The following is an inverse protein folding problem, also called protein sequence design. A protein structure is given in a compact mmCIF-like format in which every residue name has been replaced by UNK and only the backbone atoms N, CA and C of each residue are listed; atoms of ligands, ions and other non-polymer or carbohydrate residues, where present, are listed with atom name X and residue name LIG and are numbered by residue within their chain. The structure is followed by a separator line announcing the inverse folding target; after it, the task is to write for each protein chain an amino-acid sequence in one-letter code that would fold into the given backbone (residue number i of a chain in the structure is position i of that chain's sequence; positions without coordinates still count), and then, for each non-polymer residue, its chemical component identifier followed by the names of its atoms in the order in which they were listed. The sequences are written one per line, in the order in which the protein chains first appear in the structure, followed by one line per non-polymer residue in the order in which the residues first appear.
data_IF_744262996720
#
_entry.id   IF_744262996720
#
_cell.length_a   1.000
_cell.length_b   1.000
_cell.length_c   1.000
_cell.angle_alpha   90.00
_cell.angle_beta   90.00
_cell.angle_gamma   90.00
#
_symmetry.space_group_name_H-M   'P 1'
#
loop_
_entity.id
_entity.type
_entity.pdbx_description
1 polymer ?
#
# COMPACT_ATOMS: atom_id res chain seq x y z
N UNK A 1 -0.54 -7.62 -10.12
CA UNK A 1 0.59 -6.86 -9.22
C UNK A 1 1.76 -5.77 -10.14
N UNK A 2 2.21 -6.83 -11.32
CA UNK A 2 3.39 -6.39 -11.75
C UNK A 2 2.69 -4.86 -13.06
N UNK A 3 1.52 -5.33 -13.55
CA UNK A 3 1.08 -4.22 -13.96
C UNK A 3 0.41 -2.63 -13.24
N UNK A 4 0.05 -2.97 -12.32
CA UNK A 4 0.01 -1.66 -10.99
C UNK A 4 0.92 -0.98 -11.22
N UNK A 5 2.35 -2.16 -10.76
CA UNK A 5 3.17 -1.24 -10.50
C UNK A 5 4.30 -0.31 -11.59
N UNK A 6 4.09 -1.47 -12.90
CA UNK A 6 4.44 -0.47 -13.90
C UNK A 6 3.71 0.65 -14.16
N UNK A 7 2.33 0.27 -14.32
CA UNK A 7 1.47 1.94 -14.34
C UNK A 7 1.60 3.14 -13.23
N UNK A 8 2.01 2.61 -12.17
CA UNK A 8 2.14 3.75 -11.22
C UNK A 8 3.39 4.66 -11.56
N UNK A 9 4.72 3.68 -11.90
CA UNK A 9 6.39 3.96 -12.44
C UNK A 9 5.84 4.58 -13.91
N UNK A 10 5.11 4.27 -14.70
CA UNK A 10 4.52 5.53 -15.31
C UNK A 10 4.73 6.98 -15.30
N UNK A 11 3.36 6.46 -14.64
CA UNK A 11 2.78 7.60 -14.04
C UNK A 11 3.36 8.96 -13.65
N UNK A 12 4.41 8.28 -12.67
CA UNK A 12 5.31 8.86 -11.85
C UNK A 12 6.25 9.80 -12.33
N UNK A 13 6.41 9.10 -13.80
CA UNK A 13 7.71 9.55 -14.53
C UNK A 13 7.40 11.01 -15.42
N UNK A 14 6.14 11.19 -15.55
CA UNK A 14 5.02 12.08 -16.03
C UNK A 14 4.92 13.36 -14.86
N UNK A 15 4.89 12.97 -13.60
CA UNK A 15 4.47 14.09 -12.87
C UNK A 15 5.76 14.74 -12.14
N UNK A 16 6.99 13.39 -12.14
CA UNK A 16 8.24 14.33 -11.25
C UNK A 16 9.13 13.66 -12.18
N UNK A 17 10.30 14.85 -12.09
CA UNK A 17 11.87 14.48 -12.68
C UNK A 17 12.74 14.50 -11.40
N UNK A 18 12.09 14.48 -9.90
CA UNK A 18 12.70 13.98 -9.01
C UNK A 18 13.07 12.36 -9.10
N UNK A 19 14.44 12.12 -9.14
CA UNK A 19 14.41 10.03 -8.80
C UNK A 19 13.88 9.31 -7.25
N UNK A 20 14.39 11.27 -6.30
CA UNK A 20 14.63 10.04 -5.17
C UNK A 20 13.15 10.10 -4.84
N UNK A 21 12.09 11.17 -4.71
CA UNK A 21 10.67 11.26 -4.35
C UNK A 21 10.01 10.37 -5.32
N UNK A 22 10.02 10.53 -6.88
CA UNK A 22 9.59 9.17 -7.49
C UNK A 22 9.96 7.39 -6.45
N UNK A 23 11.09 7.22 -6.10
CA UNK A 23 11.41 6.01 -6.15
C UNK A 23 10.65 5.84 -4.75
N UNK A 24 10.96 6.81 -3.90
CA UNK A 24 9.90 7.08 -2.61
C UNK A 24 8.27 6.86 -2.41
N UNK A 25 8.04 6.80 -3.43
CA UNK A 25 6.32 6.81 -3.91
C UNK A 25 6.18 5.65 -4.01
N UNK A 26 6.81 5.03 -5.51
CA UNK A 26 6.80 3.85 -5.67
C UNK A 26 6.75 2.39 -4.81
N UNK A 27 7.83 2.47 -3.75
CA UNK A 27 7.96 2.18 -2.64
C UNK A 27 6.98 2.19 -2.04
N UNK A 28 6.29 3.31 -1.21
CA UNK A 28 5.06 3.33 -0.34
C UNK A 28 3.85 2.84 -1.16
N UNK A 29 4.03 2.68 -2.65
CA UNK A 29 2.63 2.09 -3.37
C UNK A 29 2.67 0.55 -3.30
N UNK A 30 4.55 0.24 -4.03
CA UNK A 30 4.25 -1.08 -3.55
C UNK A 30 3.51 -1.98 -2.39
N UNK A 31 3.91 -1.46 -1.64
CA UNK A 31 3.75 -1.99 0.20
C UNK A 31 2.44 -1.66 0.62
N UNK A 32 1.77 -0.75 0.38
CA UNK A 32 0.10 -0.55 0.35
C UNK A 32 -1.01 -0.98 -0.78
N UNK A 33 -0.45 -1.10 -1.99
CA UNK A 33 -1.05 -1.98 -3.01
C UNK A 33 -1.50 -3.05 -2.68
N UNK A 34 0.23 -3.97 -2.19
CA UNK A 34 0.24 -5.31 -1.69
C UNK A 34 -0.61 -5.55 -0.63
N UNK A 35 -0.78 -4.64 0.52
CA UNK A 35 -1.56 -5.13 1.78
C UNK A 35 -3.16 -4.83 1.22
N UNK A 36 -3.63 -4.45 0.76
CA UNK A 36 -4.79 -3.83 -0.43
C UNK A 36 -5.24 -5.33 -1.20
N UNK A 37 -4.30 -5.90 -1.65
CA UNK A 37 -4.41 -7.37 -2.50
C UNK A 37 -4.82 -8.13 -1.82
N UNK A 38 -3.31 -8.27 -0.67
CA UNK A 38 -3.34 -9.97 0.16
C UNK A 38 -4.36 -9.37 1.18
N UNK A 39 -4.43 -8.52 2.01
CA UNK A 39 -5.03 -8.82 3.32
C UNK A 39 -6.17 -8.04 3.06
N UNK A 40 -6.91 -6.97 1.97
CA UNK A 40 -8.15 -6.60 1.44
C UNK A 40 -8.92 -7.74 1.18
N UNK A 41 -8.71 -7.97 -0.19
CA UNK A 41 -9.16 -8.46 -1.23
C UNK A 41 -8.86 -10.31 -1.33
N UNK A 42 -7.85 -10.56 -0.85
CA UNK A 42 -7.78 -11.96 -0.92
C UNK A 42 -7.92 -12.62 0.70
N UNK A 43 -8.11 -11.60 1.68
CA UNK A 43 -7.99 -12.10 2.93
C UNK A 43 -7.45 -12.59 3.49
N UNK A 44 -6.13 -12.65 3.37
CA UNK A 44 -4.76 -13.17 3.92
C UNK A 44 -4.79 -12.68 4.89
N UNK A 45 -4.93 -12.78 6.21
CA UNK A 45 -3.77 -12.25 7.21
C UNK A 45 -2.55 -12.68 7.32
N UNK A 46 -1.69 -11.47 8.18
CA UNK A 46 -0.26 -11.96 8.22
C UNK A 46 0.32 -13.14 9.52
N UNK A 47 -0.73 -14.07 9.80
CA UNK A 47 -0.36 -14.96 10.46
C UNK A 47 -0.43 -16.07 9.32
N UNK A 48 -1.58 -16.65 8.27
CA UNK A 48 -1.66 -17.17 7.19
C UNK A 48 -0.44 -16.86 6.25
N UNK A 49 -0.28 -15.35 5.75
CA UNK A 49 0.77 -15.03 5.05
C UNK A 49 2.83 -15.05 5.66
N UNK A 50 2.39 -15.67 6.89
CA UNK A 50 3.68 -15.88 7.37
C UNK A 50 3.38 -17.63 6.94
N UNK A 51 2.86 -18.68 7.49
CA UNK A 51 2.64 -20.17 7.15
C UNK A 51 2.95 -20.14 5.84
N UNK A 52 2.00 -19.60 4.71
CA UNK A 52 2.08 -19.81 3.25
C UNK A 52 3.44 -19.14 2.87
N UNK A 53 4.24 -18.30 3.52
CA UNK A 53 6.19 -18.15 3.18
C UNK A 53 6.57 -19.54 3.48
N UNK A 54 6.72 -19.89 5.14
CA UNK A 54 7.59 -21.10 5.76
C UNK A 54 7.47 -22.63 4.87
N UNK A 55 6.02 -22.42 4.25
CA UNK A 55 5.35 -23.56 3.46
C UNK A 55 5.39 -23.63 1.87
N UNK A 56 6.44 -22.34 1.67
CA UNK A 56 6.90 -21.86 -0.04
C UNK A 56 5.41 -21.98 -0.95
N UNK A 57 4.53 -21.88 -0.83
CA UNK A 57 3.14 -22.09 -1.11
C UNK A 57 2.37 -20.89 -1.36
N UNK A 58 3.17 -19.54 -0.93
CA UNK A 58 3.39 -18.23 -0.83
C UNK A 58 2.23 -17.61 -2.12
N UNK A 59 2.81 -17.78 -3.48
CA UNK A 59 2.71 -17.22 -4.61
C UNK A 59 1.83 -18.28 -5.67
N UNK A 60 1.38 -19.57 -5.36
CA UNK A 60 0.22 -20.24 -6.09
C UNK A 60 -0.65 -19.82 -4.95
N UNK A 61 -0.99 -19.96 -3.97
CA UNK A 61 -2.25 -19.34 -3.21
C UNK A 61 -2.65 -17.79 -3.56
N UNK A 62 -2.10 -17.27 -3.83
CA UNK A 62 -2.26 -15.83 -4.29
C UNK A 62 -3.12 -16.35 -5.30
N UNK A 63 -2.04 -16.85 -6.44
CA UNK A 63 -2.45 -17.06 -7.92
C UNK A 63 -3.92 -17.62 -7.87
N UNK A 64 -4.38 -18.45 -6.71
CA UNK A 64 -5.14 -18.99 -6.64
C UNK A 64 -6.59 -18.30 -6.16
N UNK A 65 -6.38 -17.79 -5.44
CA UNK A 65 -7.23 -16.53 -4.45
C UNK A 65 -8.06 -15.93 -5.25
N UNK A 66 -6.98 -15.05 -6.39
CA UNK A 66 -7.36 -14.73 -7.67
C UNK A 66 -7.72 -14.59 -8.38
N UNK A 67 -7.89 -15.99 -8.88
CA UNK A 67 -8.95 -16.61 -9.88
C UNK A 67 -10.63 -16.68 -9.58
N UNK A 68 -10.60 -16.68 -8.53
CA UNK A 68 -11.82 -16.89 -7.54
C UNK A 68 -12.27 -15.27 -6.95
N UNK A 69 -11.52 -14.72 -7.01
CA UNK A 69 -11.85 -13.13 -6.94
C UNK A 69 -12.08 -11.75 -7.54
N UNK A 70 -13.37 -11.20 -7.21
CA UNK A 70 -14.28 -10.46 -8.20
C UNK A 70 -13.99 -9.44 -7.73
N UNK A 71 -13.40 -8.74 -6.70
CA UNK A 71 -12.99 -7.85 -5.61
C UNK A 71 -12.25 -7.53 -6.71
N UNK A 72 -12.32 -5.92 -6.78
CA UNK A 72 -10.96 -4.65 -7.40
C UNK A 72 -10.35 -4.05 -6.94
N UNK A 73 -9.47 -3.42 -6.76
CA UNK A 73 -8.57 -2.12 -6.10
C UNK A 73 -8.77 -0.83 -6.74
N UNK A 74 -8.73 -0.15 -6.01
CA UNK A 74 -9.11 1.72 -6.94
C UNK A 74 -7.88 2.36 -6.23
N UNK A 75 -7.70 3.10 -7.30
CA UNK A 75 -6.28 3.91 -7.30
C UNK A 75 -6.43 4.96 -7.86
N UNK A 76 -6.46 6.10 -7.16
CA UNK A 76 -6.68 7.75 -7.30
C UNK A 76 -5.36 8.14 -7.10
N UNK A 77 -4.86 9.10 -8.22
CA UNK A 77 -3.37 10.00 -7.65
C UNK A 77 -3.76 11.36 -8.32
N UNK A 78 -3.35 12.27 -7.35
CA UNK A 78 -3.97 13.78 -7.24
C UNK A 78 -2.77 14.55 -7.31
N UNK A 79 -2.18 15.71 -7.98
CA UNK A 79 -1.38 16.28 -8.11
C UNK A 79 -1.94 17.87 -6.89
N UNK A 80 -0.95 17.81 -5.88
CA UNK A 80 -1.53 19.05 -5.67
C UNK A 80 -0.49 20.07 -5.09
N UNK A 81 -0.86 21.59 -5.78
CA UNK A 81 0.05 22.79 -5.76
C UNK A 81 -0.13 23.17 -4.20
N UNK A 82 0.99 23.70 -3.32
CA UNK A 82 1.10 24.68 -2.32
C UNK A 82 2.01 25.55 -3.02
N UNK A 83 1.83 26.69 -2.05
CA UNK A 83 2.69 28.10 -2.88
C UNK A 83 4.04 27.77 -2.70
N UNK A 84 5.01 27.08 -2.08
CA UNK A 84 6.18 26.63 -2.81
C UNK A 84 6.79 25.11 -2.98
N UNK A 85 5.57 24.62 -2.91
CA UNK A 85 5.57 22.97 -2.58
C UNK A 85 4.72 21.89 -3.44
N UNK A 86 4.71 20.56 -4.30
CA UNK A 86 4.29 20.13 -4.95
C UNK A 86 4.01 18.58 -4.07
N UNK A 87 2.96 18.40 -4.41
CA UNK A 87 2.56 16.86 -3.33
C UNK A 87 2.17 15.72 -4.82
N UNK A 88 2.04 14.87 -4.49
CA UNK A 88 1.26 13.42 -5.38
C UNK A 88 0.35 12.77 -3.83
N UNK A 89 -0.64 12.93 -3.86
CA UNK A 89 -1.52 12.19 -3.43
C UNK A 89 -2.06 11.10 -3.76
N UNK A 90 -1.95 9.67 -3.15
CA UNK A 90 -1.86 8.99 -4.01
C UNK A 90 -2.92 7.80 -3.26
N UNK A 91 -4.66 8.08 -3.10
CA UNK A 91 -5.26 6.96 -2.34
C UNK A 91 -5.73 5.40 -3.14
N UNK A 92 -5.29 4.40 -2.12
CA UNK A 92 -5.81 3.25 -2.71
C UNK A 92 -7.01 2.48 -1.72
N UNK A 93 -8.02 2.09 -2.75
CA UNK A 93 -9.07 1.52 -2.18
C UNK A 93 -8.99 0.33 -2.03
N UNK A 94 -9.53 -1.23 -1.50
CA UNK A 94 -9.84 -1.78 -1.60
C UNK A 94 -11.30 -2.63 -1.47
N UNK A 95 -11.88 -3.55 -1.73
CA UNK A 95 -13.14 -4.26 -1.66
C UNK A 95 -13.19 -5.18 -0.57
N UNK A 96 -11.78 -5.09 0.38
CA UNK A 96 -12.47 -6.08 1.67
C UNK A 96 -12.72 -5.51 2.89
N UNK A 97 -12.92 -6.12 4.17
CA UNK A 97 -13.68 -5.84 5.18
C UNK A 97 -12.94 -5.01 6.09
N UNK A 98 -11.70 -4.33 5.73
CA UNK A 98 -10.74 -3.71 6.14
C UNK A 98 -10.43 -4.01 7.58
N UNK A 99 -9.81 -3.06 8.68
CA UNK A 99 -9.16 -3.70 9.75
C UNK A 99 -9.23 -2.29 10.54
N UNK A 100 -9.34 -2.33 11.85
CA UNK A 100 -9.01 -1.65 13.19
C UNK A 100 -8.15 -0.76 13.23
N UNK A 101 -8.12 0.03 12.91
CA UNK A 101 -7.07 1.13 12.39
C UNK A 101 -6.72 1.83 13.76
N UNK A 102 -6.85 1.64 14.79
CA UNK A 102 -6.29 1.68 15.85
C UNK A 102 -4.94 1.04 16.26
N UNK A 103 -4.87 0.43 15.72
CA UNK A 103 -3.93 -1.02 16.32
C UNK A 103 -3.01 -0.15 15.39
N UNK A 104 -3.28 0.99 14.38
CA UNK A 104 -1.41 1.54 13.76
C UNK A 104 -1.23 2.51 14.67
N UNK A 105 -1.25 3.03 15.73
CA UNK A 105 -0.92 3.92 16.68
C UNK A 105 0.24 2.74 17.91
N UNK A 106 -0.42 1.39 17.93
CA UNK A 106 0.71 0.96 18.30
C UNK A 106 1.56 0.33 17.50
N UNK A 107 1.78 -0.13 16.56
CA UNK A 107 2.32 -0.65 15.20
C UNK A 107 3.68 0.89 15.45
N UNK A 108 2.96 2.01 15.27
CA UNK A 108 3.98 3.23 15.00
C UNK A 108 4.74 3.62 16.40
N UNK A 109 4.68 2.97 17.40
CA UNK A 109 5.05 2.83 18.65
C UNK A 109 5.82 2.12 19.05
N UNK A 110 5.66 0.97 18.83
CA UNK A 110 6.70 -1.00 18.91
C UNK A 110 7.16 -1.11 17.31
N UNK A 111 8.00 -0.44 16.67
CA UNK A 111 8.73 -1.05 15.60
C UNK A 111 9.42 -2.53 15.65
N UNK A 112 9.79 -2.93 16.92
CA UNK A 112 10.08 -4.43 17.00
C UNK A 112 9.89 -5.36 17.02
N UNK A 113 8.82 -5.73 16.82
CA UNK A 113 7.70 -7.02 17.26
C UNK A 113 6.71 -7.29 16.28
N UNK A 114 6.63 -6.57 15.09
CA UNK A 114 5.47 -6.70 14.63
C UNK A 114 5.89 -6.87 12.57
N UNK A 115 4.93 -7.81 12.75
CA UNK A 115 5.04 -8.54 11.05
C UNK A 115 4.34 -7.20 9.83
N UNK A 116 3.75 -6.21 10.47
CA UNK A 116 3.56 -5.00 9.42
C UNK A 116 4.34 -3.62 8.96
N UNK A 117 6.24 -4.41 8.38
CA UNK A 117 6.97 -3.91 8.26
C UNK A 117 6.36 -2.85 7.18
N UNK A 118 6.01 -3.61 5.98
CA UNK A 118 5.43 -2.13 4.74
C UNK A 118 4.44 -1.08 5.05
N UNK A 119 3.45 -1.14 6.46
CA UNK A 119 3.14 0.33 6.87
C UNK A 119 4.03 0.90 7.54
N UNK A 120 4.92 0.50 8.51
CA UNK A 120 5.90 1.52 9.14
C UNK A 120 7.28 1.96 7.88
N UNK A 121 7.33 0.85 6.76
CA UNK A 121 8.35 1.57 5.69
C UNK A 121 7.41 2.75 4.41
N UNK A 122 6.75 2.50 4.43
CA UNK A 122 5.47 3.38 3.73
C UNK A 122 5.09 4.76 5.01
N UNK A 123 5.33 4.80 5.95
CA UNK A 123 5.29 5.89 6.72
C UNK A 123 6.68 6.49 6.70
N UNK A 124 7.59 6.21 6.98
CA UNK A 124 8.94 6.04 6.98
C UNK A 124 9.28 7.33 5.53
N UNK A 125 8.32 6.76 4.16
CA UNK A 125 8.77 6.91 2.82
C UNK A 125 7.80 7.73 2.64
N UNK A 126 6.69 8.55 3.13
CA UNK A 126 6.15 9.12 2.15
C UNK A 126 5.60 10.48 3.59
N UNK A 127 5.30 12.13 3.33
CA UNK A 127 4.64 12.51 4.51
C UNK A 127 3.88 12.49 5.52
N UNK A 128 2.60 10.89 5.26
CA UNK A 128 1.45 11.24 6.13
C UNK A 128 1.18 9.92 5.34
N UNK A 129 0.97 9.27 5.99
CA UNK A 129 -0.20 8.22 6.02
C UNK A 129 -2.04 8.16 6.44
N UNK A 130 -2.91 7.88 5.65
CA UNK A 130 -4.35 7.99 6.54
C UNK A 130 -4.76 6.68 5.80
N UNK A 131 -5.58 6.03 7.06
CA UNK A 131 -6.91 5.48 6.48
C UNK A 131 -7.63 5.47 7.44
N UNK A 132 -9.08 5.15 6.21
CA UNK A 132 -10.44 5.63 6.44
C UNK A 132 -11.04 4.51 7.78
N UNK A 133 -11.73 4.91 8.33
CA UNK A 133 -12.37 4.30 9.73
C UNK A 133 -12.78 3.22 9.34
N UNK A 134 -13.04 2.47 7.98
CA UNK A 134 -13.09 1.61 7.93
C UNK A 134 -11.85 0.46 7.99
N UNK A 135 -10.81 0.69 7.26
CA UNK A 135 -9.48 0.43 6.86
C UNK A 135 -9.18 -0.46 5.46
N UNK A 136 -10.38 -0.23 4.99
CA UNK A 136 -9.94 -0.45 3.30
C UNK A 136 -9.60 0.11 2.47
N UNK A 137 -9.60 1.94 3.15
CA UNK A 137 -8.94 2.73 2.07
C UNK A 137 -7.89 3.35 3.20
N UNK A 138 -6.79 3.61 1.85
CA UNK A 138 -5.58 4.22 2.38
C UNK A 138 -4.72 5.58 1.42
N UNK A 139 -4.74 6.59 2.40
CA UNK A 139 -4.12 8.08 1.39
C UNK A 139 -2.60 8.32 1.66
N UNK A 140 -1.65 8.20 1.21
CA UNK A 140 -0.82 8.45 1.11
C UNK A 140 0.07 9.95 0.59
N UNK A 141 0.88 10.91 1.01
CA UNK A 141 1.44 11.91 0.70
C UNK A 141 3.11 11.51 0.29
N UNK A 142 3.45 11.93 -1.31
CA UNK A 142 4.77 12.14 -1.49
C UNK A 142 4.95 13.92 -2.09
N UNK A 143 6.06 14.70 -1.38
CA UNK A 143 6.38 15.73 -1.72
C UNK A 143 7.58 15.63 -3.20
N UNK A 144 7.27 16.17 -4.26
CA UNK A 144 7.71 15.51 -5.18
C UNK A 144 8.14 17.19 -6.14
#
# INVERSE_FOLDING_TARGET
MESASAWYSDLLKEITTNAKSAYNAELVFTELYMNAYEHGNLMIDSSEKNSLLEDDIYFETLAQKEKDCSKKITVQVNKVESASETYIITQITDEGNGFDTQILSQIFRNSKTFNGRGVFVSRKNSFGIYYNREGNSVLYLNKI
#
